data_IF_748728017133
#
_entry.id   IF_748728017133
#
_cell.length_a   1.000
_cell.length_b   1.000
_cell.length_c   1.000
_cell.angle_alpha   90.00
_cell.angle_beta   90.00
_cell.angle_gamma   90.00
#
_symmetry.space_group_name_H-M   'P 1'
#
loop_
_entity.id
_entity.type
_entity.pdbx_description
1 polymer ?
#
# COMPACT_ATOMS: atom_id res chain seq x y z
N UNK A 1 -3.10 -6.22 -4.49
CA UNK A 1 -3.47 -5.97 -5.88
C UNK A 1 -4.57 -6.93 -6.37
N UNK A 2 -5.64 -5.82 -6.31
CA UNK A 2 -6.76 -6.82 -6.82
C UNK A 2 -7.52 -6.30 -8.61
N UNK A 3 -7.38 -5.20 -8.57
CA UNK A 3 -8.85 -5.02 -9.87
C UNK A 3 -7.41 -4.48 -11.25
N UNK A 4 -6.22 -4.10 -10.78
CA UNK A 4 -5.07 -3.96 -12.13
C UNK A 4 -4.79 -5.56 -12.27
N UNK A 5 -5.11 -6.67 -11.58
CA UNK A 5 -4.43 -7.81 -11.85
C UNK A 5 -5.69 -8.51 -13.04
N UNK A 6 -6.84 -8.24 -12.51
CA UNK A 6 -8.31 -8.75 -13.24
C UNK A 6 -8.11 -7.89 -14.70
N UNK A 7 -7.75 -6.78 -14.75
CA UNK A 7 -7.49 -5.84 -15.98
C UNK A 7 -6.90 -6.76 -17.13
N UNK A 8 -5.56 -6.95 -16.30
CA UNK A 8 -4.22 -7.36 -17.17
C UNK A 8 -5.14 -8.72 -17.79
N UNK A 9 -5.64 -9.67 -16.89
CA UNK A 9 -6.24 -10.90 -17.34
C UNK A 9 -7.47 -11.03 -18.62
N UNK A 10 -8.13 -9.82 -18.14
CA UNK A 10 -9.49 -9.90 -19.13
C UNK A 10 -8.76 -8.97 -20.07
N UNK A 11 -7.67 -8.27 -20.25
CA UNK A 11 -7.24 -7.46 -21.68
C UNK A 11 -6.62 -8.64 -22.44
N UNK A 12 -5.69 -9.22 -21.65
CA UNK A 12 -4.71 -10.60 -22.56
C UNK A 12 -6.31 -11.70 -23.26
N UNK A 13 -7.13 -11.67 -22.54
CA UNK A 13 -8.02 -12.59 -23.25
C UNK A 13 -9.01 -12.26 -24.14
N UNK A 14 -9.22 -11.05 -24.27
CA UNK A 14 -10.10 -9.80 -25.17
C UNK A 14 -11.17 -10.35 -25.09
N UNK A 15 -12.04 -10.90 -24.23
CA UNK A 15 -13.49 -11.22 -23.92
C UNK A 15 -14.14 -10.56 -22.85
N UNK A 16 -15.01 -9.88 -23.16
CA UNK A 16 -15.67 -9.09 -22.38
C UNK A 16 -16.67 -9.68 -21.27
N UNK A 17 -17.36 -11.12 -21.89
CA UNK A 17 -17.61 -11.84 -21.00
C UNK A 17 -17.48 -12.62 -19.79
N UNK A 18 -16.19 -12.29 -19.40
CA UNK A 18 -15.91 -12.72 -18.44
C UNK A 18 -15.29 -12.24 -17.32
N UNK A 19 -15.64 -10.46 -17.73
CA UNK A 19 -15.03 -10.02 -16.54
C UNK A 19 -15.77 -10.04 -15.15
N UNK A 20 -17.26 -10.04 -14.96
CA UNK A 20 -17.82 -10.43 -13.85
C UNK A 20 -16.92 -11.48 -13.06
N UNK A 21 -17.36 -12.49 -13.47
CA UNK A 21 -16.90 -13.93 -13.10
C UNK A 21 -15.33 -13.99 -12.72
N UNK A 22 -14.35 -13.24 -13.04
CA UNK A 22 -13.08 -13.50 -12.92
C UNK A 22 -12.76 -11.99 -11.98
N UNK A 23 -13.73 -11.06 -12.23
CA UNK A 23 -13.39 -9.59 -10.53
C UNK A 23 -14.11 -11.00 -9.28
N UNK A 24 -15.10 -11.50 -9.19
CA UNK A 24 -15.89 -12.10 -8.54
C UNK A 24 -14.35 -13.08 -8.02
N UNK A 25 -13.52 -13.92 -8.63
CA UNK A 25 -13.16 -14.94 -8.28
C UNK A 25 -11.74 -14.11 -7.68
N UNK A 26 -11.27 -13.42 -8.54
CA UNK A 26 -9.98 -12.52 -7.80
C UNK A 26 -10.25 -11.94 -6.60
N UNK A 27 -11.46 -11.38 -6.36
CA UNK A 27 -11.87 -10.72 -4.74
C UNK A 27 -12.20 -12.20 -3.74
N UNK A 28 -12.83 -13.19 -4.06
CA UNK A 28 -12.82 -14.20 -3.42
C UNK A 28 -11.13 -15.51 -2.84
N UNK A 29 -10.54 -14.68 -3.96
CA UNK A 29 -9.21 -15.62 -3.63
C UNK A 29 -8.26 -14.52 -2.84
N UNK A 30 -8.73 -12.80 -3.24
CA UNK A 30 -8.11 -12.56 -2.00
C UNK A 30 -8.31 -11.76 -0.34
N UNK A 31 -9.58 -12.54 -0.45
CA UNK A 31 -10.52 -12.37 0.57
C UNK A 31 -9.96 -13.36 1.87
N UNK A 32 -10.08 -14.93 1.10
CA UNK A 32 -9.56 -16.00 1.12
C UNK A 32 -8.07 -15.82 1.50
N UNK A 33 -6.88 -14.90 0.91
CA UNK A 33 -5.84 -15.00 1.58
C UNK A 33 -5.42 -13.74 2.45
N UNK A 34 -6.12 -12.74 2.75
CA UNK A 34 -6.28 -12.19 3.38
C UNK A 34 -7.15 -12.76 5.07
N UNK A 35 -7.62 -13.71 4.95
CA UNK A 35 -7.87 -14.44 6.27
C UNK A 35 -6.96 -15.54 6.64
N UNK A 36 -6.12 -15.83 5.90
CA UNK A 36 -4.60 -16.52 6.29
C UNK A 36 -2.94 -16.17 6.41
N UNK A 37 -2.70 -14.46 6.03
CA UNK A 37 -2.45 -13.95 6.26
C UNK A 37 -2.70 -12.20 5.60
N UNK A 38 -2.51 -10.84 6.35
CA UNK A 38 -2.34 -9.79 5.90
C UNK A 38 -1.35 -9.60 4.86
N UNK A 39 -0.03 -10.17 4.58
CA UNK A 39 0.63 -9.73 4.26
C UNK A 39 0.98 -10.35 2.51
N UNK A 40 1.25 -9.63 1.63
CA UNK A 40 1.17 -10.38 -0.11
C UNK A 40 2.11 -10.91 0.45
N UNK A 41 3.02 -11.67 -0.64
CA UNK A 41 4.83 -12.01 -0.61
C UNK A 41 5.45 -10.96 -1.24
N UNK A 42 5.22 -9.46 -1.55
CA UNK A 42 5.93 -8.68 -2.32
C UNK A 42 6.27 -8.09 -0.65
N UNK A 43 4.90 -7.72 0.17
CA UNK A 43 5.12 -7.19 1.98
C UNK A 43 6.15 -7.77 2.14
N UNK A 44 6.24 -9.33 2.20
CA UNK A 44 6.69 -10.31 3.06
C UNK A 44 7.96 -10.26 2.68
N UNK A 45 8.88 -9.86 1.22
CA UNK A 45 9.73 -9.81 1.01
C UNK A 45 10.56 -8.42 1.50
N UNK A 46 9.80 -7.49 1.43
CA UNK A 46 10.17 -5.98 1.79
C UNK A 46 10.93 -6.12 3.06
N UNK A 47 9.69 -6.81 4.10
CA UNK A 47 9.66 -7.01 5.60
C UNK A 47 11.38 -7.61 5.98
N UNK A 48 11.27 -8.60 5.24
CA UNK A 48 12.47 -9.71 5.11
C UNK A 48 14.05 -9.52 4.92
N UNK A 49 13.69 -8.43 4.06
CA UNK A 49 14.95 -7.89 3.45
C UNK A 49 15.81 -6.25 4.21
N UNK A 50 14.37 -5.73 5.28
CA UNK A 50 14.68 -4.96 5.77
C UNK A 50 14.56 -3.52 5.17
N UNK A 51 13.71 -3.18 4.17
CA UNK A 51 13.82 -2.29 3.28
C UNK A 51 13.08 -1.01 4.33
N UNK A 52 12.95 0.05 4.13
CA UNK A 52 12.37 1.56 4.46
C UNK A 52 11.27 1.55 3.31
N UNK A 53 9.63 0.40 3.76
CA UNK A 53 8.39 0.25 3.17
C UNK A 53 7.52 1.67 3.74
N UNK A 54 6.86 2.54 3.05
CA UNK A 54 5.78 3.17 3.72
C UNK A 54 4.49 2.48 2.76
N UNK A 55 4.03 1.81 3.98
CA UNK A 55 2.30 1.57 3.63
C UNK A 55 1.34 2.29 3.63
N UNK A 56 0.51 2.51 2.75
CA UNK A 56 -0.55 3.33 2.28
C UNK A 56 -1.71 3.26 3.46
N UNK A 57 -1.57 1.84 4.00
CA UNK A 57 -3.05 1.14 4.91
C UNK A 57 -2.44 1.29 6.15
N UNK A 58 -1.13 1.57 6.43
CA UNK A 58 -0.41 2.08 7.48
C UNK A 58 -1.34 3.21 8.76
N UNK A 59 -2.25 3.15 8.93
CA UNK A 59 -2.89 4.21 9.92
C UNK A 59 -1.29 4.64 11.23
N UNK A 60 -0.89 5.37 10.83
CA UNK A 60 -0.17 6.17 11.58
C UNK A 60 -0.65 6.82 12.51
N UNK A 61 -0.53 6.41 13.98
CA UNK A 61 -1.73 6.86 14.56
C UNK A 61 -0.80 7.68 15.91
N UNK A 62 0.38 8.07 15.08
CA UNK A 62 1.55 9.33 16.07
C UNK A 62 1.07 10.32 14.71
N UNK A 63 0.19 11.50 15.41
CA UNK A 63 0.52 12.81 15.36
C UNK A 63 2.47 13.47 14.94
N UNK A 64 3.34 12.52 14.22
CA UNK A 64 4.17 13.15 14.06
C UNK A 64 3.95 14.34 13.30
N UNK A 65 5.04 15.18 13.59
CA UNK A 65 4.93 16.70 13.02
C UNK A 65 5.87 16.50 12.36
N UNK A 66 5.90 17.66 10.90
CA UNK A 66 7.00 17.38 10.11
C UNK A 66 8.24 18.29 10.43
N UNK A 67 8.66 18.90 12.09
CA UNK A 67 9.32 19.17 12.28
C UNK A 67 10.12 17.90 13.34
N UNK A 68 9.72 16.56 13.54
CA UNK A 68 10.41 16.10 14.25
C UNK A 68 10.56 14.84 12.98
N UNK A 69 11.23 14.60 12.24
CA UNK A 69 11.86 13.58 10.64
C UNK A 69 12.75 15.24 10.13
N UNK A 70 12.24 16.47 9.80
CA UNK A 70 13.16 17.17 9.17
C UNK A 70 14.46 17.80 10.03
N UNK A 71 15.49 17.57 9.40
CA UNK A 71 16.78 18.14 9.46
C UNK A 71 16.83 19.75 8.95
N UNK A 72 16.24 20.82 10.23
CA UNK A 72 16.91 22.20 9.56
C UNK A 72 18.60 22.15 8.69
N UNK A 73 18.48 23.44 8.23
CA UNK A 73 19.93 24.01 7.62
C UNK A 73 21.22 24.56 8.74
N UNK A 74 21.75 24.55 8.62
CA UNK A 74 23.11 24.36 9.67
C UNK A 74 23.03 26.54 10.02
N UNK A 75 22.58 26.99 10.97
CA UNK A 75 22.38 28.31 11.09
C UNK A 75 20.57 28.45 11.01
N UNK A 76 19.89 27.89 10.55
CA UNK A 76 18.48 27.84 10.95
C UNK A 76 17.50 27.83 12.54
N UNK A 77 16.73 28.63 12.69
CA UNK A 77 16.18 28.70 14.21
C UNK A 77 15.62 27.24 14.37
N UNK A 78 15.30 26.30 15.44
CA UNK A 78 14.20 25.68 15.03
C UNK A 78 12.98 25.17 14.85
N UNK A 79 12.73 24.67 13.89
CA UNK A 79 11.18 24.31 12.76
C UNK A 79 9.92 24.10 14.30
N UNK A 80 9.35 25.51 13.83
CA UNK A 80 8.36 25.80 14.57
C UNK A 80 6.90 25.64 13.82
N UNK A 81 5.84 24.87 14.22
CA UNK A 81 4.34 24.60 13.72
C UNK A 81 3.51 25.99 13.49
N UNK A 82 2.82 26.59 12.68
CA UNK A 82 2.22 27.55 12.54
C UNK A 82 1.09 27.21 12.17
N UNK A 83 0.12 26.81 13.64
CA UNK A 83 -1.36 26.81 13.30
C UNK A 83 -2.14 28.07 13.17
N UNK A 84 -3.41 28.76 11.85
CA UNK A 84 -3.55 29.31 11.80
C UNK A 84 -4.74 29.72 12.42
#
# INVERSE_FOLDING_TARGET
MTVSLVVIMFEWMCGLEYIVPMMAAAVTSKWVADAFGKEGIYEAHIHLNVYPFLDVKDEFTHRTLAPDFMRPRPGEPPLSVLTQ
#
